data_IF_666655419246
#
_entry.id   IF_666655419246
#
_cell.length_a   1.000
_cell.length_b   1.000
_cell.length_c   1.000
_cell.angle_alpha   90.00
_cell.angle_beta   90.00
_cell.angle_gamma   90.00
#
_symmetry.space_group_name_H-M   'P 1'
#
loop_
_entity.id
_entity.type
_entity.pdbx_description
1 polymer ?
#
# COMPACT_ATOMS: atom_id res chain seq x y z
N UNK A 1 3.35 -73.97 -14.72
CA UNK A 1 2.56 -73.54 -15.69
C UNK A 1 2.46 -72.38 -15.29
N UNK A 2 2.83 -71.56 -15.87
CA UNK A 2 2.88 -69.44 -15.48
C UNK A 2 1.64 -68.99 -15.77
N UNK A 3 0.89 -68.30 -14.83
CA UNK A 3 0.24 -67.14 -15.30
C UNK A 3 0.33 -65.92 -14.35
N UNK A 4 0.49 -64.58 -15.27
CA UNK A 4 -0.73 -63.83 -15.27
C UNK A 4 -0.12 -62.54 -14.32
N UNK A 5 0.84 -61.48 -14.70
CA UNK A 5 0.70 -60.32 -14.39
C UNK A 5 -0.41 -59.58 -13.99
N UNK A 6 -0.31 -58.80 -12.56
CA UNK A 6 -1.65 -57.56 -12.34
C UNK A 6 -1.29 -56.58 -11.58
N UNK A 7 -0.81 -55.79 -12.25
CA UNK A 7 -0.63 -53.77 -11.64
C UNK A 7 -1.78 -53.59 -10.43
N UNK A 8 -1.39 -53.18 -8.94
CA UNK A 8 -2.11 -52.20 -8.13
C UNK A 8 -0.69 -51.70 -8.23
N UNK A 9 -1.04 -50.12 -8.33
CA UNK A 9 -0.32 -48.68 -7.85
C UNK A 9 -1.62 -48.21 -6.59
N UNK A 10 -0.84 -48.48 -5.65
CA UNK A 10 -0.88 -47.81 -4.20
C UNK A 10 -0.90 -46.62 -4.71
N UNK A 11 -2.16 -45.16 -4.76
CA UNK A 11 -2.13 -44.08 -5.05
C UNK A 11 -1.37 -43.42 -3.64
N UNK A 12 -0.16 -42.87 -2.98
CA UNK A 12 -0.10 -42.40 -1.66
C UNK A 12 -1.41 -41.23 -1.48
N UNK A 13 -2.38 -41.19 -1.54
CA UNK A 13 -3.27 -40.16 -0.88
C UNK A 13 -2.86 -39.13 0.32
N UNK A 14 -1.93 -38.70 0.49
CA UNK A 14 -1.06 -37.98 1.50
C UNK A 14 -1.84 -36.55 1.42
N UNK A 15 -3.39 -36.72 2.34
CA UNK A 15 -4.21 -35.73 2.79
C UNK A 15 -3.21 -34.53 2.96
N UNK A 16 -2.58 -33.37 2.54
CA UNK A 16 -2.16 -32.41 2.72
C UNK A 16 -3.33 -31.20 2.88
N UNK A 17 -3.28 -31.21 4.40
CA UNK A 17 -4.03 -30.48 5.00
C UNK A 17 -4.15 -28.92 4.48
N UNK A 18 -5.30 -28.65 3.22
CA UNK A 18 -5.35 -27.36 3.19
C UNK A 18 -5.41 -26.52 3.77
N UNK A 19 -4.70 -26.06 4.41
CA UNK A 19 -4.40 -25.07 5.54
C UNK A 19 -5.73 -23.85 4.49
N UNK A 20 -6.37 -23.45 5.56
CA UNK A 20 -7.27 -22.54 5.55
C UNK A 20 -6.31 -21.67 5.50
N UNK A 21 -7.37 -20.56 3.76
CA UNK A 21 -7.18 -19.45 3.61
C UNK A 21 -7.30 -18.55 4.14
N UNK A 22 -6.90 -18.62 6.07
CA UNK A 22 -7.13 -17.97 7.14
C UNK A 22 -6.45 -16.12 6.55
N UNK A 23 -7.55 -15.56 6.42
CA UNK A 23 -7.09 -13.45 6.67
C UNK A 23 -5.38 -13.74 6.40
N UNK A 24 -4.99 -13.66 5.37
CA UNK A 24 -3.61 -13.06 4.94
C UNK A 24 -3.74 -11.81 5.60
N UNK A 25 -3.06 -11.48 6.86
CA UNK A 25 -3.35 -9.81 7.03
C UNK A 25 -2.82 -9.14 6.28
N UNK A 26 -3.82 -8.61 5.35
CA UNK A 26 -3.42 -7.55 4.26
C UNK A 26 -2.23 -6.24 4.98
N UNK A 27 -1.08 -6.72 4.30
CA UNK A 27 0.07 -5.61 5.07
C UNK A 27 0.84 -5.02 3.20
N UNK A 28 0.76 -4.13 3.46
CA UNK A 28 1.99 -3.11 3.08
C UNK A 28 3.80 -3.00 2.97
N UNK A 29 4.38 -3.22 1.77
CA UNK A 29 5.88 -3.49 2.09
C UNK A 29 6.34 -2.13 2.42
N UNK A 30 5.82 -1.22 2.98
CA UNK A 30 6.21 -0.13 3.48
C UNK A 30 5.93 0.39 5.01
N UNK A 31 6.64 1.39 5.60
CA UNK A 31 6.50 1.84 6.85
C UNK A 31 5.11 2.73 6.94
N UNK A 32 4.28 2.32 8.04
CA UNK A 32 3.43 3.55 8.67
C UNK A 32 4.06 4.71 8.56
N UNK A 33 3.16 5.85 8.01
CA UNK A 33 3.37 7.29 7.78
C UNK A 33 2.84 7.72 6.64
N UNK A 34 3.62 9.11 6.70
CA UNK A 34 3.39 9.98 5.07
C UNK A 34 4.02 9.72 4.70
N UNK A 35 4.35 9.75 3.66
CA UNK A 35 5.24 9.38 2.12
C UNK A 35 5.13 10.33 1.11
N UNK A 36 5.42 11.50 1.11
CA UNK A 36 5.67 12.44 0.22
C UNK A 36 6.68 12.30 -1.04
N UNK A 37 6.51 12.90 -1.96
CA UNK A 37 7.04 12.93 -3.60
C UNK A 37 8.59 13.08 -3.23
N UNK A 38 9.67 12.62 -3.62
CA UNK A 38 10.62 12.53 -3.27
C UNK A 38 11.45 14.10 -4.16
N UNK A 39 10.86 14.21 -5.06
CA UNK A 39 11.02 15.68 -6.14
C UNK A 39 10.42 16.97 -4.70
N UNK A 40 9.67 16.80 -3.92
CA UNK A 40 8.66 17.66 -3.35
C UNK A 40 9.25 17.73 -1.57
N UNK A 41 9.53 19.08 -1.15
CA UNK A 41 9.92 19.12 -0.02
C UNK A 41 8.97 18.76 1.05
N UNK A 42 8.70 18.02 2.82
CA UNK A 42 7.87 17.75 3.34
C UNK A 42 6.92 19.24 3.67
N UNK A 43 7.43 20.24 3.95
CA UNK A 43 7.30 21.48 4.16
C UNK A 43 6.48 22.25 3.53
N UNK A 44 6.26 22.06 2.16
CA UNK A 44 5.24 22.69 0.89
C UNK A 44 4.70 21.43 0.46
N UNK A 45 4.82 20.00 0.97
CA UNK A 45 3.96 19.08 0.20
C UNK A 45 2.39 19.66 0.86
N UNK A 46 1.91 19.09 -0.72
CA UNK A 46 -0.07 19.26 -1.01
C UNK A 46 -0.42 17.93 -1.05
N UNK A 47 -0.02 17.01 -1.57
CA UNK A 47 -0.12 15.43 -1.75
C UNK A 47 1.00 14.75 -1.28
N UNK A 48 0.28 13.67 -0.39
CA UNK A 48 0.88 12.40 0.43
C UNK A 48 0.02 11.24 -0.04
N UNK A 49 1.02 9.71 0.25
CA UNK A 49 0.44 8.91 0.22
C UNK A 49 0.42 8.73 1.76
N UNK A 50 -0.86 8.19 2.43
CA UNK A 50 -0.80 7.98 3.69
C UNK A 50 -0.67 6.17 3.92
N UNK A 51 -0.03 5.83 4.95
CA UNK A 51 -0.12 4.27 5.14
C UNK A 51 -0.14 4.31 6.91
N UNK A 52 -1.46 4.20 7.38
CA UNK A 52 -1.62 4.08 8.38
C UNK A 52 -2.01 2.79 9.24
N UNK A 53 -1.05 1.64 8.81
CA UNK A 53 -1.61 0.12 9.02
C UNK A 53 -2.69 -0.33 8.96
N UNK A 54 -3.37 0.38 8.90
CA UNK A 54 -5.18 -0.39 8.46
C UNK A 54 -5.81 0.35 7.12
N UNK A 55 -4.81 1.26 6.69
CA UNK A 55 -5.46 2.08 5.73
C UNK A 55 -4.11 2.34 4.67
N UNK A 56 -4.59 2.53 3.37
CA UNK A 56 -3.80 3.31 2.59
C UNK A 56 -4.50 3.62 1.62
N UNK A 57 -3.63 5.10 1.19
CA UNK A 57 -4.52 6.03 -0.16
C UNK A 57 -3.42 7.65 -0.32
N UNK A 58 -4.11 7.96 -0.99
CA UNK A 58 -3.92 9.37 -1.23
C UNK A 58 -4.15 10.76 -0.67
N UNK A 59 -3.55 11.48 0.35
CA UNK A 59 -4.20 12.66 1.24
C UNK A 59 -4.17 14.06 0.57
N UNK A 60 -4.82 14.64 -0.05
CA UNK A 60 -4.25 15.95 -1.33
C UNK A 60 -5.13 17.28 -0.99
N UNK A 61 -4.48 18.33 -1.40
CA UNK A 61 -5.24 19.43 -1.33
C UNK A 61 -5.15 19.86 -3.35
N UNK A 62 -6.63 20.45 -3.43
CA UNK A 62 -6.95 20.71 -5.23
C UNK A 62 -7.47 22.43 -5.12
N UNK A 63 -7.70 22.37 -6.79
CA UNK A 63 -7.97 23.28 -6.93
C UNK A 63 -7.35 24.46 -7.28
N UNK A 64 -7.14 26.38 -7.57
CA UNK A 64 -5.83 26.70 -7.56
C UNK A 64 -5.56 27.57 -6.55
N UNK A 65 -3.68 27.25 -6.93
CA UNK A 65 -2.68 27.53 -5.37
C UNK A 65 -2.99 26.20 -4.36
N UNK A 66 -3.88 25.27 -4.30
CA UNK A 66 -4.08 24.31 -3.62
C UNK A 66 -5.08 24.38 -2.29
N UNK A 67 -5.70 25.84 -2.81
CA UNK A 67 -7.10 26.19 -2.00
C UNK A 67 -8.06 25.26 -1.31
N UNK A 68 -8.40 24.46 -2.37
CA UNK A 68 -9.69 23.72 -1.93
C UNK A 68 -9.15 21.89 -1.05
N UNK A 69 -9.83 21.36 -0.25
CA UNK A 69 -9.54 20.23 0.64
C UNK A 69 -9.03 20.40 1.96
N UNK A 70 -9.04 19.38 2.51
CA UNK A 70 -8.27 18.12 2.20
C UNK A 70 -9.58 16.85 1.59
N UNK A 71 -9.18 16.01 0.38
CA UNK A 71 -9.59 15.44 0.06
C UNK A 71 -8.50 14.06 0.58
N UNK A 72 -9.55 13.07 0.90
CA UNK A 72 -8.95 11.74 1.57
C UNK A 72 -9.59 10.65 0.58
N UNK A 73 -8.44 10.34 -0.01
CA UNK A 73 -8.52 9.24 -0.51
C UNK A 73 -7.81 7.76 -0.07
N UNK A 74 -7.76 7.69 1.50
CA UNK A 74 -7.44 6.85 2.25
C UNK A 74 -8.65 5.36 2.21
N UNK A 75 -8.71 4.43 2.09
CA UNK A 75 -9.68 3.50 2.20
C UNK A 75 -8.79 2.30 3.68
N UNK A 76 -9.72 1.55 3.66
CA UNK A 76 -9.64 0.00 4.58
C UNK A 76 -8.53 -0.42 3.62
N UNK A 77 -7.53 -0.68 4.32
CA UNK A 77 -7.17 -1.99 3.80
C UNK A 77 -7.31 -3.37 4.02
N UNK A 78 -8.03 -3.58 2.90
CA UNK A 78 -9.06 -5.00 3.09
C UNK A 78 -7.95 -6.33 2.76
N UNK A 79 -7.64 -6.07 1.42
CA UNK A 79 -6.66 -7.23 0.60
C UNK A 79 -5.57 -6.64 0.43
N UNK A 80 -4.59 -7.29 0.10
CA UNK A 80 -3.26 -6.99 -0.72
C UNK A 80 -2.70 -7.99 -1.23
N UNK A 81 -2.36 -7.71 -2.55
CA UNK A 81 -1.49 -8.97 -3.00
C UNK A 81 0.02 -8.73 -3.96
N UNK A 82 0.69 -9.61 -4.03
CA UNK A 82 1.89 -9.20 -4.61
C UNK A 82 1.46 -9.32 -6.42
N UNK A 83 2.45 -8.49 -7.07
CA UNK A 83 2.47 -8.21 -8.75
C UNK A 83 3.08 -8.39 -8.96
N UNK A 84 3.50 -8.22 -10.27
CA UNK A 84 4.77 -7.89 -10.92
C UNK A 84 5.64 -6.77 -10.61
N UNK A 85 7.17 -6.88 -10.39
CA UNK A 85 8.02 -5.79 -10.42
C UNK A 85 8.03 -5.67 -8.65
N UNK A 86 8.40 -6.42 -7.89
CA UNK A 86 7.93 -6.44 -6.35
C UNK A 86 6.90 -5.08 -6.15
N UNK A 87 6.04 -4.94 -6.87
CA UNK A 87 4.96 -4.71 -6.52
C UNK A 87 3.68 -5.27 -5.16
N UNK A 88 3.01 -4.68 -4.51
CA UNK A 88 2.16 -5.05 -3.66
C UNK A 88 0.57 -4.22 -4.26
N UNK A 89 -0.37 -5.05 -4.61
CA UNK A 89 -1.84 -3.94 -4.77
C UNK A 89 -2.28 -4.36 -3.65
N UNK A 90 -3.25 -2.78 -3.18
CA UNK A 90 -3.95 -1.97 -2.53
C UNK A 90 -5.03 -2.71 -3.06
N UNK A 91 -6.04 -3.14 -1.91
CA UNK A 91 -7.59 -4.17 -2.47
C UNK A 91 -7.81 -4.43 -3.96
N UNK A 92 -7.15 -5.11 -4.42
CA UNK A 92 -7.52 -5.61 -5.95
C UNK A 92 -7.16 -4.65 -6.99
N UNK A 93 -6.76 -3.14 -7.06
CA UNK A 93 -6.45 -1.81 -7.85
C UNK A 93 -7.02 -0.92 -7.52
N UNK A 94 -6.84 0.39 -7.80
CA UNK A 94 -5.84 0.50 -8.96
C UNK A 94 -4.51 0.71 -8.42
N UNK A 95 -4.39 0.99 -6.80
CA UNK A 95 -3.00 1.37 -6.14
C UNK A 95 -2.30 0.31 -5.79
N UNK A 96 -0.54 0.30 -6.43
CA UNK A 96 0.21 -0.57 -6.14
C UNK A 96 1.73 0.01 -5.05
N UNK A 97 2.05 -0.23 -4.42
CA UNK A 97 3.44 -0.08 -3.54
C UNK A 97 4.78 -0.86 -3.39
N UNK A 98 5.51 -0.84 -3.65
CA UNK A 98 6.38 -1.16 -3.82
C UNK A 98 7.94 -0.28 -2.65
N UNK A 99 8.45 -1.04 -1.90
CA UNK A 99 9.67 -0.40 -1.31
C UNK A 99 10.92 -0.61 -2.09
N UNK A 100 11.66 0.37 -1.96
CA UNK A 100 13.07 1.12 -2.61
C UNK A 100 14.23 1.37 -1.14
N UNK A 101 14.98 1.01 -1.79
CA UNK A 101 16.48 1.47 -1.17
C UNK A 101 16.48 2.12 0.16
N UNK A 102 17.13 3.18 0.86
CA UNK A 102 17.12 4.29 1.35
C UNK A 102 15.98 4.56 2.05
N UNK A 103 14.87 3.78 2.38
CA UNK A 103 13.69 4.44 2.85
C UNK A 103 12.74 5.32 2.26
N UNK A 104 12.95 5.08 1.10
CA UNK A 104 11.81 5.17 0.06
C UNK A 104 10.83 4.12 -0.24
N UNK A 105 10.03 4.28 -1.21
CA UNK A 105 9.12 3.67 -2.00
C UNK A 105 8.52 4.13 -3.03
N UNK A 106 8.08 2.87 -4.03
CA UNK A 106 7.07 4.15 -5.35
C UNK A 106 5.52 3.22 -5.50
N UNK A 107 4.49 4.55 -5.48
CA UNK A 107 3.63 4.16 -5.52
C UNK A 107 2.91 4.66 -7.16
N UNK A 108 2.23 3.72 -7.56
CA UNK A 108 1.95 3.99 -8.92
C UNK A 108 0.21 3.34 -8.66
N UNK A 109 -0.51 3.98 -9.84
CA UNK A 109 -1.41 3.85 -10.27
C UNK A 109 -1.54 2.76 -11.80
N UNK A 110 -1.81 1.24 -11.21
CA UNK A 110 -1.87 0.74 -12.68
C UNK A 110 -3.33 0.10 -12.92
N UNK A 111 -3.72 0.06 -14.09
CA UNK A 111 -4.91 -0.40 -14.43
C UNK A 111 -4.68 -1.75 -15.67
N UNK A 112 -5.54 -2.81 -15.00
CA UNK A 112 -5.05 -3.75 -15.62
C UNK A 112 -5.33 -3.66 -17.62
N UNK A 113 -6.13 -2.80 -18.39
CA UNK A 113 -6.40 -2.68 -19.18
C UNK A 113 -5.66 -1.03 -20.00
N UNK A 114 -5.30 -0.49 -19.02
CA UNK A 114 -4.62 0.67 -19.53
C UNK A 114 -2.98 0.79 -19.24
N UNK A 115 -2.80 -0.15 -18.28
CA UNK A 115 -1.00 -0.04 -18.20
C UNK A 115 -1.11 1.10 -16.42
N UNK A 116 0.15 1.48 -16.73
CA UNK A 116 0.67 2.20 -15.51
C UNK A 116 0.04 3.70 -16.20
N UNK A 117 -1.02 4.26 -15.14
CA UNK A 117 -1.20 6.15 -15.46
C UNK A 117 0.12 6.78 -14.72
N UNK A 118 0.19 6.47 -13.72
CA UNK A 118 1.28 7.25 -12.96
C UNK A 118 1.91 6.25 -11.87
N UNK A 119 3.04 7.27 -11.56
CA UNK A 119 4.30 6.72 -10.73
C UNK A 119 5.04 7.73 -10.33
N UNK A 120 5.05 7.39 -8.57
CA UNK A 120 5.19 8.56 -7.63
C UNK A 120 6.50 7.50 -7.02
N UNK A 121 8.19 8.35 -7.22
CA UNK A 121 9.20 8.02 -5.88
C UNK A 121 8.50 8.52 -4.92
N UNK A 122 8.74 8.11 -3.52
CA UNK A 122 7.89 8.59 -2.65
C UNK A 122 8.88 8.34 -1.62
N UNK A 123 9.03 9.50 -0.28
CA UNK A 123 9.47 9.04 1.19
C UNK A 123 9.06 9.73 2.18
N UNK A 124 9.10 8.79 3.15
CA UNK A 124 9.05 9.43 4.57
C UNK A 124 9.35 10.78 5.22
N UNK A 125 7.87 11.66 4.65
CA UNK A 125 7.89 12.76 6.18
C UNK A 125 7.99 12.88 7.62
N UNK A 126 8.39 12.59 8.54
CA UNK A 126 7.97 12.99 9.94
C UNK A 126 6.94 14.01 9.88
N UNK A 127 5.61 13.87 10.89
CA UNK A 127 4.48 14.83 10.65
C UNK A 127 5.12 16.05 11.55
N UNK A 128 6.20 16.30 11.81
CA UNK A 128 6.65 17.46 12.53
C UNK A 128 7.28 18.70 11.39
N UNK A 129 7.51 17.83 10.09
CA UNK A 129 8.67 18.51 8.78
C UNK A 129 7.57 19.10 8.02
N UNK A 130 6.32 18.42 8.16
CA UNK A 130 5.06 18.88 7.33
C UNK A 130 4.82 20.41 7.98
N UNK A 131 3.99 21.01 6.12
CA UNK A 131 3.01 21.72 6.38
C UNK A 131 2.12 21.78 8.15
N UNK A 132 1.85 23.35 8.66
CA UNK A 132 0.96 23.60 9.69
C UNK A 132 -0.66 22.79 9.24
N UNK A 133 -0.75 23.31 7.77
CA UNK A 133 -2.30 22.71 6.73
C UNK A 133 -2.10 21.51 6.85
N UNK A 134 -1.60 20.50 6.20
CA UNK A 134 -1.02 18.97 6.16
C UNK A 134 -1.18 18.38 7.35
N UNK A 135 -0.83 18.56 8.22
CA UNK A 135 -0.48 17.97 9.64
C UNK A 135 -1.81 18.29 10.09
N UNK A 136 -2.30 19.86 10.44
CA UNK A 136 -3.79 19.27 10.99
C UNK A 136 -4.85 18.46 10.42
N UNK A 137 -4.40 18.63 9.21
CA UNK A 137 -5.34 18.02 8.38
C UNK A 137 -5.38 16.58 8.19
N UNK A 138 -4.35 15.82 8.22
CA UNK A 138 -3.94 14.81 8.09
C UNK A 138 -4.58 14.13 9.64
N UNK A 139 -3.89 15.03 11.20
CA UNK A 139 -4.83 14.67 12.44
C UNK A 139 -6.06 14.70 12.71
N UNK A 140 -6.89 15.65 11.76
CA UNK A 140 -8.44 15.77 12.27
C UNK A 140 -8.87 14.34 11.20
N UNK A 141 -8.42 13.91 10.20
CA UNK A 141 -8.97 12.34 9.73
C UNK A 141 -8.29 11.34 10.32
N UNK A 142 -7.76 11.47 11.56
CA UNK A 142 -6.91 10.30 12.04
C UNK A 142 -6.14 10.02 11.30
N UNK A 143 -5.66 10.35 10.33
CA UNK A 143 -4.38 9.46 9.70
C UNK A 143 -3.11 9.52 10.57
N UNK A 144 -2.61 10.59 10.93
CA UNK A 144 -0.83 10.29 12.31
C UNK A 144 -1.66 10.87 13.50
N UNK A 145 -0.77 10.74 14.70
CA UNK A 145 -0.84 10.77 16.07
C UNK A 145 -0.94 12.27 16.11
N UNK A 146 -1.56 13.13 16.74
CA UNK A 146 -0.94 14.77 17.26
C UNK A 146 0.12 14.91 17.83
N UNK A 147 0.83 15.77 17.50
CA UNK A 147 2.42 16.00 18.14
C UNK A 147 1.82 16.60 19.33
N UNK A 148 2.18 15.93 20.35
CA UNK A 148 2.34 16.42 21.84
C UNK A 148 2.48 17.84 21.66
N UNK A 149 1.79 18.65 22.08
CA UNK A 149 1.72 20.16 22.26
C UNK A 149 2.46 20.69 23.77
N UNK A 150 3.39 21.51 23.34
CA UNK A 150 4.19 21.28 24.03
C UNK A 150 4.15 22.57 25.54
#
# INVERSE_FOLDING_TARGET
MARTTGCILGVMAGLGLAVPLAAQTAKLPIAEGVWVKTDTKCETATTAHVFGGKRFGTFYFYGPKQSMGPANETEPLVRSSKVAGGFVMVNEGPLEVAPRPNGQAVVRANSPSQGVQWTDAVRLCPPATLSKKMRDALTKAGLIKAAPRP
#
